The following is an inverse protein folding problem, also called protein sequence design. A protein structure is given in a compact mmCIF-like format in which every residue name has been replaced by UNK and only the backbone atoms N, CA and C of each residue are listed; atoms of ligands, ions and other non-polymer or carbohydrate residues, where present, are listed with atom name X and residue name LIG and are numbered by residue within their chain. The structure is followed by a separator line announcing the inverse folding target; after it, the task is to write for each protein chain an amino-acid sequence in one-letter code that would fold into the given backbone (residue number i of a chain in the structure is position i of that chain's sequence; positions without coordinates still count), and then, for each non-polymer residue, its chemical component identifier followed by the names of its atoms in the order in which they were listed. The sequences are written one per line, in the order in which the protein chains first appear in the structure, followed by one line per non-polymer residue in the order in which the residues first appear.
data_IF_817505503321
#
_entry.id   IF_817505503321
#
_cell.length_a   1.000
_cell.length_b   1.000
_cell.length_c   1.000
_cell.angle_alpha   90.00
_cell.angle_beta   90.00
_cell.angle_gamma   90.00
#
_symmetry.space_group_name_H-M   'P 1'
#
loop_
_entity.id
_entity.type
_entity.pdbx_description
1 polymer ?
#
# COMPACT_ATOMS: atom_id res chain seq x y z
N UNK A 1 19.02 21.45 21.08
CA UNK A 1 17.96 21.24 20.30
C UNK A 1 17.92 19.74 20.13
N UNK A 2 17.56 18.96 20.53
CA UNK A 2 17.45 17.42 19.77
C UNK A 2 16.70 17.42 18.46
N UNK A 3 17.10 17.12 17.41
CA UNK A 3 16.57 17.23 16.35
C UNK A 3 15.22 15.95 16.14
N UNK A 4 14.53 16.91 16.78
CA UNK A 4 12.86 15.99 16.41
C UNK A 4 12.52 14.84 14.85
N UNK A 5 13.07 15.76 13.88
CA UNK A 5 12.54 14.93 12.68
C UNK A 5 13.76 14.01 12.09
N UNK A 6 13.25 12.78 11.39
CA UNK A 6 14.54 11.81 10.73
C UNK A 6 13.87 11.66 9.37
N UNK A 7 14.95 11.74 8.76
CA UNK A 7 14.60 11.18 7.22
C UNK A 7 15.50 9.82 7.17
N UNK A 8 15.01 8.69 6.39
CA UNK A 8 15.68 7.60 6.23
C UNK A 8 15.74 7.75 4.51
N UNK A 9 16.86 7.08 4.26
CA UNK A 9 17.03 6.36 2.58
C UNK A 9 17.04 4.83 2.60
N UNK A 10 16.48 4.59 1.55
CA UNK A 10 16.58 3.00 1.39
C UNK A 10 15.20 2.64 0.82
N UNK A 11 15.12 1.42 0.90
CA UNK A 11 13.54 0.28 1.13
C UNK A 11 12.94 0.40 2.20
N UNK A 12 11.54 0.98 1.85
CA UNK A 12 10.51 1.12 3.11
C UNK A 12 10.71 0.29 4.04
N UNK A 13 11.13 -1.07 3.17
CA UNK A 13 10.41 -2.55 4.31
C UNK A 13 11.43 -2.48 4.97
N UNK A 14 12.74 -2.37 4.48
CA UNK A 14 14.28 -2.10 5.25
C UNK A 14 13.95 -1.39 6.67
N UNK A 15 13.44 -0.15 6.04
CA UNK A 15 13.95 1.22 7.40
C UNK A 15 12.66 0.65 8.15
N UNK A 16 11.60 0.33 8.08
CA UNK A 16 10.94 0.08 9.15
C UNK A 16 10.84 -0.86 9.90
N UNK A 17 11.66 -2.43 9.40
CA UNK A 17 12.66 -3.61 10.25
C UNK A 17 13.61 -2.92 11.16
N UNK A 18 14.40 -2.59 10.86
CA UNK A 18 15.80 -1.60 10.93
C UNK A 18 15.40 -0.92 11.62
N UNK A 19 14.64 -0.06 11.83
CA UNK A 19 14.70 1.98 12.68
C UNK A 19 13.36 2.27 13.15
N UNK A 20 12.51 1.42 12.64
CA UNK A 20 11.17 1.97 13.74
C UNK A 20 10.63 0.67 14.41
N UNK A 21 10.80 0.93 16.07
CA UNK A 21 10.76 0.21 17.07
C UNK A 21 9.16 0.06 16.92
N UNK A 22 8.75 -1.27 17.70
CA UNK A 22 6.92 -1.55 17.83
C UNK A 22 6.39 -0.39 18.86
N UNK A 23 4.94 0.01 18.27
CA UNK A 23 4.41 0.58 19.13
C UNK A 23 4.85 2.09 19.38
N UNK A 24 5.89 2.64 18.67
CA UNK A 24 6.20 3.85 18.13
C UNK A 24 5.46 5.25 17.75
N UNK A 25 4.83 4.54 16.71
CA UNK A 25 4.13 5.53 15.70
C UNK A 25 2.75 6.11 16.79
N UNK A 26 2.87 7.02 16.04
CA UNK A 26 0.74 7.71 16.08
C UNK A 26 0.16 7.63 15.63
N UNK A 27 0.79 7.87 14.14
CA UNK A 27 0.09 8.27 12.85
C UNK A 27 0.74 7.60 11.94
N UNK A 28 0.18 7.10 10.84
CA UNK A 28 1.18 6.55 9.68
C UNK A 28 0.11 7.33 8.19
N UNK A 29 1.01 7.93 7.51
CA UNK A 29 0.38 7.83 6.27
C UNK A 29 1.14 7.75 4.75
N UNK A 30 0.71 6.84 4.20
CA UNK A 30 1.35 6.22 2.67
C UNK A 30 0.15 6.84 1.72
N UNK A 31 1.54 7.16 0.42
CA UNK A 31 0.81 7.50 -1.03
C UNK A 31 1.60 6.59 -1.91
N UNK A 32 1.12 5.44 -1.76
CA UNK A 32 2.19 4.00 -2.64
C UNK A 32 1.59 4.72 -4.06
N UNK A 33 3.31 4.18 -5.63
CA UNK A 33 2.70 4.21 -6.14
C UNK A 33 1.44 3.48 -7.20
N UNK A 34 0.38 4.09 -7.50
CA UNK A 34 -1.07 3.82 -7.85
C UNK A 34 -0.78 2.75 -9.11
N UNK A 35 -1.11 1.45 -9.02
CA UNK A 35 -1.34 0.46 -10.24
C UNK A 35 -2.20 0.52 -11.17
N UNK A 36 -2.18 1.92 -12.01
CA UNK A 36 -3.10 2.14 -12.86
C UNK A 36 -2.69 1.93 -14.08
N UNK A 37 -2.68 0.41 -14.71
CA UNK A 37 -2.31 -0.40 -16.10
C UNK A 37 -3.05 0.53 -17.43
N UNK A 38 -3.30 1.46 -16.82
CA UNK A 38 -3.68 2.85 -18.42
C UNK A 38 -3.38 4.03 -18.26
N UNK A 39 -2.47 4.36 -17.46
CA UNK A 39 -2.02 6.17 -17.74
C UNK A 39 -0.65 6.27 -18.80
N UNK A 40 -0.04 4.82 -18.99
CA UNK A 40 1.59 4.88 -19.63
C UNK A 40 1.65 4.90 -21.05
N UNK A 41 0.54 4.39 -21.59
CA UNK A 41 0.85 3.94 -22.77
C UNK A 41 0.40 5.47 -23.86
N UNK A 42 -0.24 6.56 -23.35
CA UNK A 42 -0.44 7.90 -23.38
C UNK A 42 0.09 8.69 -23.61
N UNK A 43 1.34 8.36 -21.93
CA UNK A 43 2.70 9.40 -22.12
C UNK A 43 3.56 9.12 -22.71
N UNK A 44 4.07 8.00 -23.39
CA UNK A 44 5.28 7.07 -23.90
C UNK A 44 5.11 7.86 -25.05
N UNK A 45 4.16 8.08 -25.75
CA UNK A 45 3.98 8.99 -27.37
C UNK A 45 4.49 10.57 -27.33
N UNK A 46 4.17 10.68 -25.89
CA UNK A 46 3.84 12.70 -26.04
C UNK A 46 5.43 13.19 -25.19
N UNK A 47 6.24 12.40 -24.73
CA UNK A 47 7.22 13.17 -23.91
C UNK A 47 8.74 12.76 -23.86
N UNK A 48 9.77 13.47 -23.88
CA UNK A 48 11.35 13.53 -24.17
C UNK A 48 11.87 12.50 -23.08
N UNK A 49 13.31 12.56 -23.68
CA UNK A 49 14.20 11.43 -22.97
C UNK A 49 14.18 11.52 -21.40
N UNK A 50 13.78 12.92 -20.98
CA UNK A 50 14.29 12.69 -19.12
C UNK A 50 13.01 12.20 -18.35
N UNK A 51 11.98 12.21 -19.05
CA UNK A 51 10.70 12.35 -18.22
C UNK A 51 10.13 10.61 -18.61
N UNK A 52 10.58 10.34 -19.53
CA UNK A 52 10.78 8.67 -19.83
C UNK A 52 11.63 7.92 -18.54
N UNK A 53 12.79 8.45 -18.34
CA UNK A 53 13.70 8.04 -17.27
C UNK A 53 12.89 7.24 -15.74
N UNK A 54 12.00 8.91 -15.64
CA UNK A 54 11.24 8.73 -14.31
C UNK A 54 9.61 8.32 -14.78
N UNK A 55 9.19 7.95 -15.46
CA UNK A 55 8.10 6.87 -16.16
C UNK A 55 8.17 5.78 -15.89
N UNK A 56 9.81 5.13 -16.76
CA UNK A 56 10.26 4.11 -16.60
C UNK A 56 10.59 3.39 -15.21
N UNK A 57 10.92 4.43 -14.30
CA UNK A 57 10.75 4.05 -12.83
C UNK A 57 9.69 3.39 -12.11
N UNK A 58 8.35 4.01 -12.40
CA UNK A 58 6.79 4.11 -12.03
C UNK A 58 6.53 2.66 -12.39
N UNK A 59 6.69 2.24 -13.98
CA UNK A 59 6.41 1.20 -14.45
C UNK A 59 7.08 -0.38 -13.75
N UNK A 60 8.31 -0.10 -13.76
CA UNK A 60 9.37 -0.76 -13.25
C UNK A 60 9.03 -1.89 -12.14
N UNK A 61 8.16 -0.88 -10.83
CA UNK A 61 7.95 -0.77 -9.28
C UNK A 61 7.69 -2.12 -9.16
N UNK A 62 6.46 -2.69 -10.14
CA UNK A 62 6.08 -3.52 -9.63
C UNK A 62 6.10 -4.43 -10.54
N UNK A 63 6.76 -5.43 -10.76
CA UNK A 63 7.42 -6.58 -11.94
C UNK A 63 7.11 -8.25 -11.03
N UNK A 64 6.57 -9.19 -11.54
CA UNK A 64 7.07 -10.32 -10.85
C UNK A 64 8.10 -10.72 -10.63
N UNK A 65 9.15 -10.44 -9.96
CA UNK A 65 10.29 -10.54 -9.70
C UNK A 65 11.21 -11.88 -8.64
N UNK A 66 12.01 -11.99 -8.38
CA UNK A 66 12.97 -12.61 -7.41
C UNK A 66 12.70 -11.91 -5.74
N UNK A 67 12.04 -10.88 -6.01
CA UNK A 67 11.54 -9.87 -4.63
C UNK A 67 9.97 -10.39 -4.35
N UNK A 68 9.68 -10.31 -5.52
CA UNK A 68 8.04 -10.27 -5.09
C UNK A 68 8.01 -12.27 -4.71
N UNK A 69 8.64 -13.14 -5.39
CA UNK A 69 8.71 -14.65 -5.06
C UNK A 69 9.32 -14.77 -3.28
N UNK A 70 10.24 -13.86 -3.23
CA UNK A 70 10.95 -14.10 -1.77
C UNK A 70 9.85 -13.72 -0.75
N UNK A 71 8.89 -12.50 -1.09
CA UNK A 71 7.90 -11.85 -0.24
C UNK A 71 6.60 -12.36 -0.07
N UNK A 72 6.23 -13.43 -1.31
CA UNK A 72 5.29 -14.45 -1.31
C UNK A 72 5.69 -15.43 -0.33
N UNK A 73 6.51 -16.13 -0.25
CA UNK A 73 7.67 -17.15 0.33
C UNK A 73 7.64 -16.61 1.54
N UNK A 74 7.84 -15.37 2.42
CA UNK A 74 8.09 -15.03 3.64
C UNK A 74 6.70 -14.85 4.65
N UNK A 75 5.37 -14.49 3.95
CA UNK A 75 4.48 -14.43 3.45
C UNK A 75 3.30 -15.89 4.13
N UNK A 76 3.41 -16.88 2.72
CA UNK A 76 2.68 -18.36 3.37
C UNK A 76 3.50 -19.14 4.62
N UNK A 77 5.04 -18.84 4.40
CA UNK A 77 5.85 -19.74 5.32
C UNK A 77 5.58 -18.85 7.12
N UNK A 78 5.45 -17.73 6.87
CA UNK A 78 5.06 -17.36 8.60
C UNK A 78 6.25 -17.99 9.47
N UNK A 79 7.43 -17.93 9.07
CA UNK A 79 7.98 -18.39 9.67
C UNK A 79 8.47 -17.84 11.17
N UNK A 80 8.42 -15.86 11.62
CA UNK A 80 8.59 -15.12 12.39
C UNK A 80 6.97 -14.59 13.23
N UNK A 81 5.96 -15.53 12.39
CA UNK A 81 4.45 -15.34 13.12
C UNK A 81 4.32 -14.04 12.97
N UNK A 82 4.36 -13.38 11.97
CA UNK A 82 4.33 -11.62 11.66
C UNK A 82 3.07 -11.54 10.91
N UNK A 83 2.74 -12.69 10.37
CA UNK A 83 1.12 -12.64 9.21
C UNK A 83 0.36 -13.59 9.76
N UNK A 84 -1.25 -12.52 9.72
CA UNK A 84 -2.01 -13.20 10.32
C UNK A 84 -2.61 -14.58 9.24
N UNK A 85 -3.50 -15.29 10.10
CA UNK A 85 -3.70 -16.58 9.12
C UNK A 85 -4.76 -15.78 7.75
N UNK A 86 -5.50 -14.78 8.20
CA UNK A 86 -6.52 -13.98 7.30
C UNK A 86 -5.65 -13.67 5.95
N UNK A 87 -4.38 -12.92 6.36
CA UNK A 87 -3.31 -12.18 5.46
C UNK A 87 -2.66 -13.55 4.16
N UNK A 88 -2.52 -14.24 5.26
CA UNK A 88 -1.87 -15.86 4.40
C UNK A 88 -2.98 -16.08 3.69
N UNK A 89 -4.23 -16.51 3.84
CA UNK A 89 -5.19 -16.94 3.05
C UNK A 89 -6.03 -16.44 1.86
N UNK A 90 -5.89 -14.89 1.92
CA UNK A 90 -6.05 -13.84 1.19
C UNK A 90 -4.54 -13.58 -0.13
N UNK A 91 -3.73 -13.72 0.42
CA UNK A 91 -2.94 -13.59 -0.32
C UNK A 91 -2.42 -15.22 -1.47
N UNK A 92 -2.43 -16.10 -0.64
CA UNK A 92 -2.73 -17.62 -0.98
C UNK A 92 -3.98 -17.54 -2.54
N UNK A 93 -4.78 -17.32 -1.67
CA UNK A 93 -6.11 -17.28 -2.52
C UNK A 93 -5.85 -16.42 -3.85
N UNK A 94 -5.99 -15.13 -3.50
CA UNK A 94 -4.87 -14.08 -4.87
C UNK A 94 -4.36 -14.57 -6.04
N UNK A 95 -2.94 -15.60 -4.93
CA UNK A 95 -2.38 -16.05 -6.31
C UNK A 95 -2.98 -16.96 -7.10
N UNK A 96 -4.24 -17.64 -6.91
CA UNK A 96 -5.01 -18.65 -7.60
C UNK A 96 -5.82 -17.83 -8.79
N UNK A 97 -6.18 -16.72 -8.00
CA UNK A 97 -6.82 -15.44 -8.99
C UNK A 97 -6.20 -14.31 -10.26
N UNK A 98 -5.46 -14.22 -9.51
CA UNK A 98 -4.96 -13.27 -10.39
C UNK A 98 -3.22 -13.71 -11.20
N UNK A 99 -2.93 -14.71 -10.92
CA UNK A 99 -1.88 -15.33 -11.59
C UNK A 99 -0.56 -14.35 -10.79
N UNK A 100 0.91 -14.81 -11.51
CA UNK A 100 2.03 -14.30 -11.18
C UNK A 100 2.49 -12.92 -11.83
N UNK A 101 1.73 -11.71 -11.61
CA UNK A 101 1.67 -10.74 -12.73
C UNK A 101 2.08 -9.41 -11.72
N UNK A 102 1.93 -8.45 -12.28
CA UNK A 102 2.09 -6.90 -11.55
C UNK A 102 1.43 -6.29 -10.31
N UNK A 103 -0.18 -6.81 -10.81
CA UNK A 103 -1.07 -6.69 -9.76
C UNK A 103 -0.44 -7.68 -8.40
N UNK A 104 -0.70 -9.07 -8.55
CA UNK A 104 0.05 -9.74 -7.63
C UNK A 104 1.13 -9.31 -6.51
N UNK A 105 2.18 -8.65 -7.92
CA UNK A 105 3.75 -8.42 -6.85
C UNK A 105 3.53 -7.49 -6.04
N UNK A 106 2.66 -6.40 -6.38
CA UNK A 106 2.10 -5.06 -5.67
C UNK A 106 1.21 -5.55 -4.95
N UNK A 107 0.76 -6.68 -4.64
CA UNK A 107 -0.01 -6.69 -3.39
C UNK A 107 0.23 -7.40 -2.00
N UNK A 108 1.72 -8.55 -2.61
CA UNK A 108 2.66 -9.29 -2.02
C UNK A 108 3.46 -8.09 -1.14
N UNK A 109 3.97 -7.64 -1.74
CA UNK A 109 4.70 -5.86 -1.34
C UNK A 109 3.94 -5.19 -0.57
N UNK A 110 2.76 -4.56 -0.41
CA UNK A 110 1.92 -3.82 0.04
C UNK A 110 1.42 -5.06 1.58
N UNK A 111 1.17 -6.16 1.40
CA UNK A 111 0.84 -6.89 2.67
C UNK A 111 1.99 -6.82 3.38
N UNK A 112 3.39 -7.09 2.93
CA UNK A 112 4.77 -6.97 3.91
C UNK A 112 5.01 -5.51 4.38
N UNK A 113 4.56 -4.81 3.75
CA UNK A 113 4.91 -3.41 4.76
C UNK A 113 3.66 -2.41 5.68
N UNK A 114 2.10 -3.40 5.29
CA UNK A 114 0.98 -3.51 5.97
C UNK A 114 1.30 -3.96 7.50
N UNK A 115 2.32 -5.08 7.15
CA UNK A 115 1.88 -5.81 8.77
C UNK A 115 3.32 -5.13 9.51
N UNK A 116 4.30 -4.46 8.92
CA UNK A 116 5.43 -3.97 9.30
C UNK A 116 4.78 -2.54 10.03
N UNK A 117 3.86 -2.11 9.50
CA UNK A 117 3.40 -0.64 9.85
C UNK A 117 2.67 -1.01 11.11
N UNK A 118 1.56 -2.21 11.14
CA UNK A 118 0.34 -2.39 12.17
C UNK A 118 1.36 -2.60 13.34
N UNK A 119 2.72 -3.45 13.26
CA UNK A 119 3.96 -3.49 13.81
C UNK A 119 3.94 -2.23 15.11
N UNK A 120 4.43 -1.30 14.12
CA UNK A 120 4.81 -0.02 14.55
C UNK A 120 4.12 1.25 15.18
N UNK A 121 2.84 0.99 14.74
CA UNK A 121 1.62 1.74 15.31
C UNK A 121 1.52 1.20 16.73
N UNK A 122 1.37 2.59 17.40
CA UNK A 122 0.99 2.42 18.85
C UNK A 122 -0.51 1.65 18.83
N UNK A 123 -1.10 1.16 20.30
CA UNK A 123 -2.84 0.71 20.19
C UNK A 123 -3.23 1.87 19.67
N UNK A 124 -3.17 3.32 20.65
CA UNK A 124 -3.81 4.29 19.93
C UNK A 124 -3.47 5.11 18.41
N UNK A 125 -3.32 4.17 18.09
CA UNK A 125 -2.59 4.88 16.17
C UNK A 125 -3.47 4.73 15.18
N UNK A 126 -3.36 5.69 14.23
CA UNK A 126 -3.87 5.99 12.84
C UNK A 126 -2.98 5.25 11.97
N UNK A 127 -4.00 4.88 10.68
CA UNK A 127 -3.31 4.62 9.63
C UNK A 127 -3.99 4.82 8.32
N UNK A 128 -3.65 5.94 7.31
CA UNK A 128 -4.46 6.28 6.06
C UNK A 128 -3.69 5.79 5.02
N UNK A 129 -4.22 5.16 4.02
CA UNK A 129 -3.56 4.87 2.73
C UNK A 129 -4.60 5.27 1.66
N UNK A 130 -3.57 6.32 0.78
CA UNK A 130 -3.95 6.53 0.01
C UNK A 130 -4.00 5.62 -1.53
N UNK A 131 -4.74 5.28 -2.30
CA UNK A 131 -4.66 4.58 -3.22
C UNK A 131 -5.98 5.20 -4.20
N UNK A 132 -5.38 4.42 -5.39
CA UNK A 132 -6.23 4.93 -6.56
C UNK A 132 -7.61 3.84 -7.03
N UNK A 133 -8.81 3.93 -7.53
CA UNK A 133 -9.97 3.06 -7.88
C UNK A 133 -9.74 1.80 -8.43
N UNK A 134 -8.29 1.38 -9.16
CA UNK A 134 -7.80 0.44 -9.32
C UNK A 134 -7.43 -0.84 -8.65
N UNK A 135 -6.71 -0.24 -7.62
CA UNK A 135 -6.50 -1.14 -7.06
C UNK A 135 -6.47 -0.62 -5.24
N UNK A 136 -7.57 0.07 -4.88
CA UNK A 136 -8.30 -0.13 -3.34
C UNK A 136 -9.29 -1.34 -3.05
N UNK A 137 -9.79 -1.75 -3.98
CA UNK A 137 -10.70 -2.68 -3.00
C UNK A 137 -9.66 -4.07 -2.83
N UNK A 138 -8.83 -4.40 -3.67
CA UNK A 138 -7.64 -5.39 -3.36
C UNK A 138 -6.98 -5.09 -1.95
N UNK A 139 -6.27 -3.72 -2.06
CA UNK A 139 -5.64 -2.89 -0.75
C UNK A 139 -6.45 -2.77 0.23
N UNK A 140 -7.95 -2.50 0.30
CA UNK A 140 -9.04 -2.92 1.67
C UNK A 140 -9.44 -4.06 1.94
N UNK A 141 -9.00 -5.27 1.11
CA UNK A 141 -8.81 -6.68 1.60
C UNK A 141 -7.23 -6.89 1.98
N UNK A 142 -6.76 -6.49 1.41
CA UNK A 142 -5.15 -6.45 2.74
C UNK A 142 -5.37 -5.79 4.06
N UNK A 143 -5.50 -4.48 3.73
CA UNK A 143 -5.81 -3.96 5.35
C UNK A 143 -6.35 -5.13 6.22
N UNK A 144 -8.18 -5.42 5.98
CA UNK A 144 -8.70 -6.10 6.55
C UNK A 144 -7.99 -7.02 7.06
N UNK A 145 -7.30 -7.59 6.39
CA UNK A 145 -6.81 -9.41 6.80
C UNK A 145 -5.25 -9.10 7.88
N UNK A 146 -5.24 -8.06 7.66
CA UNK A 146 -3.99 -7.18 8.84
C UNK A 146 -4.33 -6.51 9.86
N UNK A 147 -5.67 -5.67 10.00
CA UNK A 147 -5.52 -4.96 11.02
C UNK A 147 -6.92 -5.45 11.97
N UNK A 148 -8.03 -6.36 10.74
CA UNK A 148 -9.39 -6.26 11.37
C UNK A 148 -9.10 -7.78 12.13
N UNK A 149 -8.34 -8.45 11.48
CA UNK A 149 -8.00 -9.94 12.48
C UNK A 149 -6.95 -10.02 13.96
N UNK A 150 -6.62 -8.48 13.83
CA UNK A 150 -5.80 -8.18 14.96
C UNK A 150 -6.40 -6.91 16.30
N UNK A 151 -7.83 -7.25 15.66
CA UNK A 151 -8.34 -5.99 16.88
C UNK A 151 -8.60 -4.47 16.19
N UNK A 152 -8.11 -4.25 15.38
CA UNK A 152 -7.59 -2.81 14.58
C UNK A 152 -9.13 -2.70 13.84
N UNK A 153 -9.18 -1.89 13.31
CA UNK A 153 -10.48 -1.54 12.77
C UNK A 153 -10.60 -0.67 11.53
N UNK A 154 -11.60 -0.71 10.40
CA UNK A 154 -11.69 0.17 9.42
C UNK A 154 -12.66 1.24 9.91
N UNK A 155 -12.43 2.53 10.04
CA UNK A 155 -13.50 3.80 10.75
C UNK A 155 -13.92 3.92 9.54
N UNK A 156 -13.25 4.70 8.46
CA UNK A 156 -13.93 5.01 6.81
C UNK A 156 -13.18 5.37 5.57
N UNK A 157 -13.99 5.77 4.52
CA UNK A 157 -13.59 6.18 3.40
C UNK A 157 -13.80 7.27 3.24
N UNK A 158 -12.12 8.06 2.94
CA UNK A 158 -12.53 9.66 2.65
C UNK A 158 -12.10 9.97 1.46
N UNK A 159 -13.36 10.39 0.72
CA UNK A 159 -13.01 11.31 -0.74
C UNK A 159 -12.38 12.45 -1.33
N UNK A 160 -11.58 12.29 -1.46
CA UNK A 160 -10.68 13.19 -1.92
C UNK A 160 -11.11 13.70 -3.08
N UNK A 161 -12.05 14.50 -3.21
CA UNK A 161 -12.36 15.43 -4.46
C UNK A 161 -11.89 16.15 -4.88
N UNK A 162 -11.83 16.32 -5.82
CA UNK A 162 -10.43 17.58 -7.24
C UNK A 162 -11.82 18.20 -7.96
N UNK A 163 -11.70 19.83 -8.05
CA UNK A 163 -12.38 20.45 -9.08
C UNK A 163 -12.26 20.13 -11.04
N UNK A 164 -10.90 20.06 -10.75
CA UNK A 164 -10.60 19.78 -12.23
C UNK A 164 -10.28 18.34 -12.62
N UNK A 165 -11.54 17.96 -14.00
CA UNK A 165 -11.31 16.30 -14.21
C UNK A 165 -11.70 16.41 -15.83
N UNK A 166 -11.03 15.56 -16.57
CA UNK A 166 -11.40 15.95 -18.07
C UNK A 166 -12.60 15.10 -18.07
N UNK A 167 -13.15 15.92 -19.54
CA UNK A 167 -14.16 15.56 -20.32
C UNK A 167 -13.91 14.42 -20.90
N UNK A 168 -14.22 13.26 -20.48
CA UNK A 168 -13.85 11.73 -20.66
C UNK A 168 -15.48 11.53 -21.72
N UNK A 169 -15.14 11.07 -23.09
CA UNK A 169 -16.23 10.41 -24.08
C UNK A 169 -16.78 8.97 -23.57
N UNK A 170 -15.51 8.37 -23.10
CA UNK A 170 -15.74 7.03 -22.80
C UNK A 170 -16.02 6.42 -21.81
N UNK A 171 -16.50 7.03 -20.89
CA UNK A 171 -16.86 6.63 -19.48
C UNK A 171 -16.73 7.65 -18.60
N UNK A 172 -17.09 7.54 -17.49
CA UNK A 172 -17.49 8.45 -16.34
C UNK A 172 -16.34 9.29 -16.03
N UNK A 173 -16.12 10.63 -15.66
CA UNK A 173 -14.89 11.59 -15.33
C UNK A 173 -14.66 11.21 -13.98
N UNK A 174 -13.11 10.80 -13.78
CA UNK A 174 -12.81 10.67 -12.61
C UNK A 174 -12.26 11.95 -11.88
N UNK A 175 -13.14 12.12 -10.44
CA UNK A 175 -13.59 13.20 -9.65
C UNK A 175 -13.07 12.93 -8.30
N UNK A 176 -12.52 11.77 -7.82
CA UNK A 176 -11.67 11.83 -6.80
C UNK A 176 -10.88 10.64 -6.74
N UNK A 177 -10.09 10.67 -5.36
CA UNK A 177 -9.18 9.75 -5.15
C UNK A 177 -9.88 8.90 -4.05
N UNK A 178 -9.55 7.98 -3.20
CA UNK A 178 -9.80 7.25 -2.24
C UNK A 178 -8.50 7.37 -0.87
N UNK A 179 -8.65 7.26 -0.13
CA UNK A 179 -8.18 7.25 1.58
C UNK A 179 -8.20 6.51 2.28
N UNK A 180 -8.08 5.09 2.24
CA UNK A 180 -8.67 4.41 3.76
C UNK A 180 -8.14 4.96 4.84
N UNK A 181 -8.80 5.27 6.11
CA UNK A 181 -8.86 4.95 7.30
C UNK A 181 -8.76 4.17 8.44
N UNK A 182 -7.34 3.62 9.06
CA UNK A 182 -8.00 2.23 9.79
C UNK A 182 -7.21 3.15 11.19
N UNK A 183 -7.57 2.11 12.18
CA UNK A 183 -7.30 2.15 13.55
C UNK A 183 -6.58 1.22 14.14
N UNK A 184 -5.40 1.54 14.86
CA UNK A 184 -4.37 -0.29 15.24
C UNK A 184 -5.74 -0.54 16.47
N UNK A 185 -6.31 -0.21 17.28
CA UNK A 185 -7.40 -0.35 18.16
C UNK A 185 -8.80 0.31 17.93
N UNK A 186 -9.78 -0.06 19.07
CA UNK A 186 -11.00 0.75 18.69
C UNK A 186 -10.89 2.10 20.03
N UNK A 187 -9.47 1.77 20.68
CA UNK A 187 -8.98 3.27 21.46
C UNK A 187 -7.97 3.99 20.52
N UNK A 188 -8.51 4.92 20.04
CA UNK A 188 -7.03 5.86 19.13
C UNK A 188 -7.40 7.18 19.28
N UNK A 189 -6.89 7.76 19.01
CA UNK A 189 -6.87 9.56 18.92
C UNK A 189 -7.17 10.50 17.36
N UNK A 190 -8.31 10.64 17.46
CA UNK A 190 -8.82 11.01 16.31
C UNK A 190 -7.24 12.60 15.59
N UNK A 191 -7.00 12.64 14.63
CA UNK A 191 -5.93 13.63 14.54
C UNK A 191 -6.50 14.56 13.52
#
# INVERSE_FOLDING_TARGET
MTNKNQLFYGDNLEVLRKHIKDESVDLCYIDPPFNSKRNYNQIYNNIGKEDRARAQAFIDTWTWDDFANRGLAEILENYQGKFTSQSIDLIAGLTKVLGKDSLLAYLVSMTLRVAEIYRALKPTGSFYLHCDPTASHYLKLVLDAVFCSQRGEFQNEIIWCYSMGGKSKKRFGKKHDIILFYTKSNKYTFN
#
